data_IF_411101554500
#
_entry.id   IF_411101554500
#
_cell.length_a   1.000
_cell.length_b   1.000
_cell.length_c   1.000
_cell.angle_alpha   90.00
_cell.angle_beta   90.00
_cell.angle_gamma   90.00
#
_symmetry.space_group_name_H-M   'P 1'
#
loop_
_entity.id
_entity.type
_entity.pdbx_description
1 polymer ?
#
# COMPACT_ATOMS: atom_id res chain seq x y z
N UNK A 1 -19.53 -0.06 7.74
CA UNK A 1 -19.72 -0.61 6.02
C UNK A 1 -21.41 0.37 5.86
N UNK A 2 -21.98 0.19 6.95
CA UNK A 2 -23.73 0.80 6.56
C UNK A 2 -23.98 2.09 6.35
N UNK A 3 -22.77 3.16 6.94
CA UNK A 3 -22.69 4.45 6.62
C UNK A 3 -21.84 4.68 5.22
N UNK A 4 -21.22 3.52 5.30
CA UNK A 4 -20.21 4.44 4.14
C UNK A 4 -21.69 3.84 2.46
N UNK A 5 -22.51 2.57 2.57
CA UNK A 5 -23.49 2.48 1.89
C UNK A 5 -24.80 3.21 1.83
N UNK A 6 -25.03 3.89 3.08
CA UNK A 6 -25.92 4.71 3.34
C UNK A 6 -25.21 6.31 2.59
N UNK A 7 -24.06 6.50 2.14
CA UNK A 7 -23.65 7.99 1.26
C UNK A 7 -23.75 7.43 -0.02
N UNK A 8 -23.90 6.23 -0.49
CA UNK A 8 -23.96 5.75 -1.97
C UNK A 8 -22.99 6.03 -2.91
N UNK A 9 -21.69 5.78 -2.59
CA UNK A 9 -20.44 5.92 -2.83
C UNK A 9 -20.35 5.26 -4.21
N UNK A 10 -19.43 6.72 -5.56
CA UNK A 10 -20.20 6.37 -6.53
C UNK A 10 -19.98 5.17 -7.35
N UNK A 11 -20.40 4.67 -8.36
CA UNK A 11 -20.04 3.49 -9.20
C UNK A 11 -18.74 2.97 -9.20
N UNK A 12 -18.38 1.94 -8.82
CA UNK A 12 -16.58 1.58 -9.48
C UNK A 12 -15.81 2.51 -8.01
N UNK A 13 -16.29 2.53 -6.94
CA UNK A 13 -16.13 2.94 -5.56
C UNK A 13 -15.10 1.88 -5.02
N UNK A 14 -13.77 2.40 -4.63
CA UNK A 14 -13.09 0.99 -4.22
C UNK A 14 -12.50 1.54 -2.57
N UNK A 15 -12.25 0.96 -1.72
CA UNK A 15 -12.10 1.04 -0.30
C UNK A 15 -11.17 0.53 0.11
N UNK A 16 -9.89 0.57 0.94
CA UNK A 16 -9.00 -0.33 1.70
C UNK A 16 -9.24 0.39 3.16
N UNK A 17 -9.92 -0.45 3.88
CA UNK A 17 -10.50 -0.45 4.82
C UNK A 17 -9.17 -1.25 5.93
N UNK A 18 -8.65 -0.60 6.80
CA UNK A 18 -7.56 -0.97 7.74
C UNK A 18 -7.66 -1.06 9.60
N UNK A 19 -8.13 -2.02 10.05
CA UNK A 19 -9.01 -1.93 11.23
C UNK A 19 -7.25 -2.71 12.52
N UNK A 20 -6.73 -1.43 13.45
CA UNK A 20 -6.06 -1.57 14.37
C UNK A 20 -6.48 -2.66 14.91
N UNK A 21 -5.66 -4.06 15.43
CA UNK A 21 -6.25 -5.00 16.13
C UNK A 21 -5.73 -4.73 17.58
N UNK A 22 -6.26 -3.57 18.12
CA UNK A 22 -6.79 -3.33 19.55
C UNK A 22 -8.40 -3.95 20.13
N UNK A 23 -8.79 -3.95 21.33
CA UNK A 23 -10.05 -3.84 22.23
C UNK A 23 -10.71 -2.61 21.02
N UNK A 24 -12.16 -2.78 20.96
CA UNK A 24 -12.76 -1.67 20.26
C UNK A 24 -12.94 -0.22 20.99
N UNK A 25 -13.03 -0.57 22.14
CA UNK A 25 -13.05 0.66 23.08
C UNK A 25 -11.78 1.17 23.23
N UNK A 26 -10.82 0.47 22.59
CA UNK A 26 -9.56 1.11 22.65
C UNK A 26 -9.59 1.97 21.42
N UNK A 27 -10.64 1.86 20.33
CA UNK A 27 -9.77 2.52 18.69
C UNK A 27 -10.49 3.97 19.00
N UNK A 28 -9.73 4.85 18.72
CA UNK A 28 -10.16 6.50 18.74
C UNK A 28 -10.90 6.77 17.78
N UNK A 29 -11.20 6.38 16.37
CA UNK A 29 -11.57 6.67 15.77
C UNK A 29 -11.35 6.53 14.27
N UNK A 30 -12.01 7.03 13.38
CA UNK A 30 -11.72 6.95 11.99
C UNK A 30 -10.87 7.86 11.33
N UNK A 31 -10.16 7.64 10.38
CA UNK A 31 -9.41 8.22 9.34
C UNK A 31 -9.33 8.64 7.83
N UNK A 32 -9.88 8.88 7.56
CA UNK A 32 -9.66 8.93 5.92
C UNK A 32 -8.39 9.73 5.73
N UNK A 33 -7.48 8.27 4.71
CA UNK A 33 -6.28 8.01 4.65
C UNK A 33 -5.59 8.06 2.94
N UNK A 34 -4.60 8.28 3.07
CA UNK A 34 -3.79 7.99 1.35
C UNK A 34 -2.90 6.52 1.66
N UNK A 35 -2.56 5.69 0.33
CA UNK A 35 -1.92 5.26 0.97
C UNK A 35 -0.58 5.16 0.70
N UNK A 36 0.28 4.33 1.93
CA UNK A 36 1.26 4.54 2.43
C UNK A 36 2.34 3.66 0.98
N UNK A 37 2.89 4.49 0.12
CA UNK A 37 3.80 3.96 -0.65
C UNK A 37 5.08 4.32 -0.61
N UNK A 38 5.95 3.13 -0.27
CA UNK A 38 7.37 3.14 -0.10
C UNK A 38 8.05 2.17 -0.60
N UNK A 39 9.36 1.91 -0.76
CA UNK A 39 9.91 1.02 -1.98
C UNK A 39 10.12 0.48 -1.03
N UNK A 40 10.01 -0.89 -0.47
CA UNK A 40 9.87 -2.45 0.15
C UNK A 40 11.29 -2.81 -0.69
N UNK A 41 12.52 -2.33 0.52
CA UNK A 41 13.72 -3.35 0.03
C UNK A 41 13.63 -4.67 0.52
N UNK A 42 13.41 -5.57 -0.21
CA UNK A 42 13.12 -7.22 0.27
C UNK A 42 14.44 -7.80 0.19
N UNK A 43 15.18 -8.16 1.07
CA UNK A 43 16.28 -8.61 1.23
C UNK A 43 16.21 -9.98 1.43
N UNK A 44 16.72 -11.44 0.20
CA UNK A 44 16.65 -12.48 0.73
C UNK A 44 17.75 -13.08 1.68
N UNK A 45 17.62 -13.72 2.69
CA UNK A 45 18.55 -14.36 3.41
C UNK A 45 18.88 -15.69 3.25
N UNK A 46 20.26 -15.88 2.73
CA UNK A 46 20.40 -17.55 2.63
C UNK A 46 20.72 -18.12 3.91
N UNK A 47 20.18 -19.02 4.02
CA UNK A 47 20.12 -20.23 5.27
C UNK A 47 20.81 -21.72 4.98
N UNK A 48 21.06 -22.22 5.37
CA UNK A 48 21.35 -23.79 5.58
C UNK A 48 20.74 -24.64 6.28
N UNK A 49 20.09 -25.69 5.80
CA UNK A 49 19.07 -26.84 6.39
C UNK A 49 20.18 -27.52 7.15
N UNK A 50 19.74 -28.49 7.90
CA UNK A 50 20.42 -29.68 8.64
C UNK A 50 20.72 -30.69 7.86
N UNK A 51 20.64 -30.58 6.81
CA UNK A 51 20.68 -31.52 5.59
C UNK A 51 21.66 -30.75 4.27
N UNK A 52 22.31 -29.96 4.85
CA UNK A 52 23.44 -28.95 4.17
C UNK A 52 22.42 -28.52 3.01
N UNK A 53 21.32 -28.35 2.57
CA UNK A 53 20.85 -27.66 1.43
C UNK A 53 20.53 -26.05 1.56
N UNK A 54 20.96 -25.12 0.29
CA UNK A 54 20.80 -23.62 0.68
C UNK A 54 19.30 -23.49 0.40
N UNK A 55 18.64 -22.82 1.19
CA UNK A 55 17.63 -21.56 1.11
C UNK A 55 17.55 -20.11 1.07
N UNK A 56 16.50 -19.84 0.77
CA UNK A 56 16.28 -18.07 0.29
C UNK A 56 15.32 -18.11 1.58
N UNK A 57 15.32 -16.83 2.42
CA UNK A 57 14.01 -16.45 3.21
C UNK A 57 14.02 -14.88 3.20
N UNK A 58 13.06 -14.95 2.61
CA UNK A 58 12.27 -13.09 2.29
C UNK A 58 12.42 -12.58 3.34
N UNK A 59 13.38 -11.76 3.91
CA UNK A 59 13.16 -10.67 5.00
C UNK A 59 12.52 -9.17 4.66
N UNK A 60 11.05 -8.77 4.64
CA UNK A 60 10.78 -7.20 4.70
C UNK A 60 11.78 -7.13 5.70
N UNK A 61 12.08 -5.63 5.44
CA UNK A 61 13.00 -4.92 6.87
C UNK A 61 12.32 -3.80 7.03
N UNK A 62 11.01 -3.62 7.96
CA UNK A 62 10.12 -2.95 8.08
C UNK A 62 10.89 -1.98 9.00
N UNK A 63 12.09 -1.99 9.74
CA UNK A 63 12.55 -1.28 10.65
C UNK A 63 12.83 0.34 10.22
N UNK A 64 13.26 0.88 8.66
CA UNK A 64 13.42 2.13 8.74
C UNK A 64 12.22 2.90 8.16
N UNK A 65 10.91 2.86 8.85
CA UNK A 65 9.74 3.31 7.88
C UNK A 65 9.34 4.75 8.46
N UNK A 66 9.59 5.51 8.31
CA UNK A 66 9.00 6.69 9.11
C UNK A 66 7.68 7.16 8.43
N UNK A 67 7.01 6.51 9.36
CA UNK A 67 5.31 6.82 9.13
C UNK A 67 4.69 8.19 8.81
N UNK A 68 4.63 8.31 8.10
CA UNK A 68 4.26 10.07 7.24
C UNK A 68 2.81 9.86 7.85
N UNK A 69 2.48 10.72 8.44
CA UNK A 69 0.97 11.57 8.52
C UNK A 69 0.35 11.59 7.68
N UNK A 70 -0.93 11.28 7.65
CA UNK A 70 -2.23 10.85 7.17
C UNK A 70 -2.14 9.82 6.18
N UNK A 71 -1.31 8.90 5.75
CA UNK A 71 -1.23 7.43 5.63
C UNK A 71 -1.68 6.56 6.67
N UNK A 72 -2.30 5.64 5.49
CA UNK A 72 -3.00 4.22 6.48
C UNK A 72 -2.18 3.68 7.27
N UNK A 73 -0.78 3.56 7.46
CA UNK A 73 -0.41 3.02 8.22
C UNK A 73 -0.02 3.78 9.27
N UNK A 74 0.34 4.93 9.34
CA UNK A 74 0.05 6.01 10.56
C UNK A 74 -1.12 5.79 10.88
N UNK A 75 -2.22 6.08 10.89
CA UNK A 75 -3.56 6.08 10.67
C UNK A 75 -3.66 4.51 11.83
N UNK A 76 -3.34 3.49 11.80
CA UNK A 76 -3.44 2.28 12.66
C UNK A 76 -2.70 2.02 12.96
N UNK A 77 -0.88 2.60 13.01
CA UNK A 77 -0.17 2.80 13.91
C UNK A 77 -1.05 3.23 15.39
N UNK A 78 -1.39 4.68 15.16
CA UNK A 78 -1.39 5.36 16.64
C UNK A 78 -3.33 5.06 16.80
N UNK A 79 -4.08 4.08 16.39
CA UNK A 79 -4.97 3.11 17.04
C UNK A 79 -6.14 3.67 16.69
N UNK A 80 -6.48 4.28 14.77
CA UNK A 80 -7.38 4.67 14.00
C UNK A 80 -8.00 3.82 13.20
N UNK A 81 -9.48 3.54 13.02
CA UNK A 81 -8.86 2.69 11.38
C UNK A 81 -9.09 3.74 10.59
N UNK A 82 -8.32 3.18 9.37
CA UNK A 82 -7.92 3.61 8.09
C UNK A 82 -8.66 3.44 7.36
N UNK A 83 -9.68 4.57 6.38
CA UNK A 83 -10.20 4.57 5.35
C UNK A 83 -9.60 4.65 4.12
N UNK A 84 -8.77 4.26 3.11
CA UNK A 84 -8.32 5.05 2.15
C UNK A 84 -8.94 4.55 0.55
N UNK A 85 -9.62 5.84 0.09
CA UNK A 85 -9.97 5.35 -1.35
C UNK A 85 -9.17 5.13 -1.98
N UNK A 86 -9.57 4.16 -3.60
CA UNK A 86 -8.63 4.11 -4.02
C UNK A 86 -9.40 3.78 -5.38
N UNK A 87 -8.59 3.97 -6.89
CA UNK A 87 -8.75 3.99 -8.20
C UNK A 87 -8.07 2.75 -8.70
N UNK A 88 -9.03 1.81 -9.68
CA UNK A 88 -8.51 1.07 -10.24
C UNK A 88 -7.90 1.24 -11.29
N UNK A 89 -7.64 2.13 -12.18
CA UNK A 89 -6.63 3.10 -13.30
C UNK A 89 -5.57 3.16 -12.44
N UNK A 90 -4.27 2.48 -12.27
CA UNK A 90 -2.88 2.95 -12.01
C UNK A 90 -2.02 3.43 -13.16
N UNK A 91 -2.79 4.04 -14.12
CA UNK A 91 -2.02 4.33 -14.84
C UNK A 91 -1.59 6.11 -14.45
N UNK A 92 -0.18 5.87 -14.80
CA UNK A 92 0.06 7.27 -14.61
C UNK A 92 -0.11 8.12 -15.83
N UNK A 93 -0.75 8.66 -15.84
CA UNK A 93 -1.02 9.88 -17.23
C UNK A 93 -0.36 10.96 -17.33
N UNK A 94 0.45 10.87 -16.34
CA UNK A 94 1.54 12.00 -16.53
C UNK A 94 2.95 11.45 -16.93
N UNK A 95 3.37 10.66 -16.98
CA UNK A 95 3.98 9.47 -16.98
C UNK A 95 3.82 9.11 -18.76
N UNK A 96 2.84 8.79 -19.26
CA UNK A 96 2.06 8.49 -20.52
C UNK A 96 2.19 9.42 -21.67
N UNK A 97 1.84 10.58 -20.67
CA UNK A 97 2.17 11.67 -21.86
C UNK A 97 3.21 12.32 -22.21
N UNK A 98 4.41 11.85 -21.55
CA UNK A 98 5.69 12.65 -21.46
C UNK A 98 6.38 10.95 -22.49
N UNK A 99 6.37 9.49 -22.63
CA UNK A 99 6.75 9.16 -22.98
C UNK A 99 5.74 8.34 -24.52
N UNK A 100 4.73 9.54 -24.52
CA UNK A 100 4.34 9.54 -25.84
C UNK A 100 4.62 10.84 -26.87
N UNK A 101 5.67 11.81 -26.19
CA UNK A 101 6.54 12.25 -27.38
C UNK A 101 8.00 12.05 -27.26
N UNK A 102 7.87 10.59 -26.69
CA UNK A 102 9.23 10.21 -27.11
C UNK A 102 9.75 10.05 -28.46
N UNK A 103 10.78 9.76 -28.92
CA UNK A 103 11.10 9.08 -30.09
C UNK A 103 11.14 7.70 -30.21
N UNK A 104 10.11 6.66 -30.90
CA UNK A 104 10.53 5.16 -30.64
C UNK A 104 10.59 4.50 -32.20
N UNK A 105 10.92 5.80 -33.22
CA UNK A 105 11.21 4.97 -34.58
C UNK A 105 12.75 4.03 -34.31
N UNK A 106 12.87 3.05 -35.21
CA UNK A 106 13.88 2.41 -35.29
C UNK A 106 13.80 1.25 -33.78
N UNK A 107 13.15 1.24 -32.98
CA UNK A 107 13.07 0.45 -32.06
C UNK A 107 12.49 -1.13 -31.99
N UNK A 108 11.37 -1.02 -33.18
CA UNK A 108 10.55 -1.97 -33.98
C UNK A 108 11.26 -2.04 -35.32
N UNK A 109 11.83 -2.63 -36.03
CA UNK A 109 12.02 -2.32 -37.28
C UNK A 109 11.01 -3.31 -37.80
#
# INVERSE_FOLDING_TARGET
>A
IERILAHKPPAGSLLNVNIPSIPPEQIKGIKITRQFAHDFKETFEKRIDPDKKAYYWLIGTNKSVHHEEGTDISAVNEGYISITPLRYDLTDYHLHKKIEGWDWKGIVS
#
